data_IF_034581400495
#
_entry.id   IF_034581400495
#
_cell.length_a   1.000
_cell.length_b   1.000
_cell.length_c   1.000
_cell.angle_alpha   90.00
_cell.angle_beta   90.00
_cell.angle_gamma   90.00
#
_symmetry.space_group_name_H-M   'P 1'
#
loop_
_entity.id
_entity.type
_entity.pdbx_description
1 polymer ?
#
# COMPACT_ATOMS: atom_id res chain seq x y z
N UNK A 1 4.26 5.17 -11.05
CA UNK A 1 3.82 4.97 -12.20
C UNK A 1 2.62 3.37 -11.74
N UNK A 2 3.00 2.67 -11.19
CA UNK A 2 1.97 1.52 -10.29
C UNK A 2 0.49 2.04 -10.41
N UNK A 3 0.20 2.91 -9.33
CA UNK A 3 -1.05 4.11 -8.86
C UNK A 3 -1.36 4.51 -10.25
N UNK A 4 -0.86 4.96 -11.46
CA UNK A 4 -1.54 5.73 -12.69
C UNK A 4 -2.25 4.05 -13.25
N UNK A 5 -0.94 2.78 -13.61
CA UNK A 5 -1.43 1.78 -14.07
C UNK A 5 -2.61 1.29 -13.56
N UNK A 6 -3.32 1.32 -12.47
CA UNK A 6 -4.08 0.91 -11.41
C UNK A 6 -5.44 1.56 -11.06
N UNK A 7 -5.21 2.75 -11.23
CA UNK A 7 -5.78 4.20 -10.89
C UNK A 7 -6.57 4.73 -12.04
N UNK A 8 -5.76 4.44 -13.28
CA UNK A 8 -6.67 5.54 -14.60
C UNK A 8 -6.18 6.75 -14.22
N UNK A 9 -5.28 7.40 -13.89
CA UNK A 9 -4.75 8.59 -13.89
C UNK A 9 -4.29 9.34 -14.68
N UNK A 10 -4.69 9.80 -15.69
CA UNK A 10 -3.32 10.41 -17.40
C UNK A 10 -2.80 11.26 -16.80
N UNK A 11 -1.81 11.48 -17.60
CA UNK A 11 -1.03 12.30 -17.82
C UNK A 11 -1.73 13.55 -18.43
N UNK A 12 -1.53 14.53 -18.18
CA UNK A 12 -1.72 16.05 -18.67
C UNK A 12 -1.49 16.36 -19.75
N UNK A 13 -2.30 15.93 -21.12
CA UNK A 13 -1.99 15.90 -22.34
C UNK A 13 -2.12 14.57 -22.77
N UNK A 14 -1.81 13.72 -22.16
CA UNK A 14 -2.18 12.29 -22.90
C UNK A 14 -3.48 11.87 -22.91
N UNK A 15 -4.13 11.24 -24.02
CA UNK A 15 -5.39 10.89 -24.38
C UNK A 15 -5.37 9.23 -24.57
N UNK A 16 -4.44 8.83 -23.75
CA UNK A 16 -4.13 7.12 -23.38
C UNK A 16 -4.73 6.48 -22.56
N UNK A 17 -5.73 6.03 -21.77
CA UNK A 17 -6.06 5.61 -20.82
C UNK A 17 -4.72 4.69 -20.41
N UNK A 18 -4.38 5.15 -19.18
CA UNK A 18 -3.04 4.64 -18.81
C UNK A 18 -3.18 3.46 -17.54
N UNK A 19 -4.30 2.71 -17.41
CA UNK A 19 -5.46 1.58 -17.01
C UNK A 19 -4.38 0.24 -17.67
N UNK A 20 -3.81 -0.25 -16.80
CA UNK A 20 -3.50 -1.60 -17.34
C UNK A 20 -5.08 -3.00 -17.17
N UNK A 21 -5.60 -3.37 -17.96
CA UNK A 21 -6.82 -4.43 -17.43
C UNK A 21 -6.52 -5.37 -16.77
N UNK A 22 -5.10 -6.10 -17.62
CA UNK A 22 -4.73 -6.99 -16.83
C UNK A 22 -4.23 -7.19 -15.17
N UNK A 23 -3.87 -6.13 -14.71
CA UNK A 23 -3.46 -5.96 -13.40
C UNK A 23 -4.93 -6.42 -12.55
N UNK A 24 -4.99 -7.28 -11.81
CA UNK A 24 -6.30 -7.62 -10.93
C UNK A 24 -6.35 -7.64 -9.16
N UNK A 25 -4.83 -7.70 -8.92
CA UNK A 25 -4.71 -7.26 -7.72
C UNK A 25 -3.00 -6.60 -7.53
N UNK A 26 -3.00 -5.57 -6.51
CA UNK A 26 -2.10 -4.41 -6.37
C UNK A 26 -1.72 -4.36 -5.19
N UNK A 27 -0.39 -4.50 -4.94
CA UNK A 27 0.41 -4.16 -3.14
C UNK A 27 0.97 -2.66 -3.77
N UNK A 28 1.06 -2.05 -2.83
CA UNK A 28 1.53 -0.76 -2.80
C UNK A 28 2.38 -0.15 -1.83
N UNK A 29 3.83 -0.38 -1.85
CA UNK A 29 4.46 0.17 -0.87
C UNK A 29 4.97 1.58 -0.96
N UNK A 30 4.95 2.13 0.22
CA UNK A 30 5.04 3.44 0.06
C UNK A 30 4.04 4.50 -0.65
N UNK A 31 2.69 4.22 -0.40
CA UNK A 31 1.89 4.98 -1.53
C UNK A 31 1.66 6.17 -1.54
N UNK A 32 1.40 6.75 -2.45
CA UNK A 32 1.77 8.49 -2.60
C UNK A 32 0.42 8.60 -3.42
N UNK A 33 0.33 10.39 -3.20
CA UNK A 33 -0.61 10.81 -3.57
C UNK A 33 -0.55 11.07 -4.74
N UNK A 34 -1.40 11.37 -5.66
CA UNK A 34 -1.50 12.11 -6.95
C UNK A 34 -0.75 13.70 -7.14
N UNK A 35 0.09 14.09 -7.93
CA UNK A 35 0.99 15.17 -7.47
C UNK A 35 0.34 16.26 -8.02
N UNK A 36 -0.79 15.88 -9.11
CA UNK A 36 -1.91 17.50 -9.47
C UNK A 36 -3.20 16.49 -9.57
N UNK A 37 -4.31 17.51 -9.59
CA UNK A 37 -6.17 16.92 -9.44
C UNK A 37 -6.40 16.48 -8.12
N UNK A 38 -7.62 16.10 -8.37
CA UNK A 38 -8.72 16.01 -7.30
C UNK A 38 -7.99 14.43 -6.69
N UNK A 39 -7.31 14.17 -5.20
CA UNK A 39 -6.89 12.74 -5.08
C UNK A 39 -8.13 12.31 -4.79
N UNK A 40 -10.02 12.79 -4.62
CA UNK A 40 -11.32 12.09 -4.23
C UNK A 40 -11.60 11.31 -6.17
N UNK A 41 -11.15 12.15 -6.95
CA UNK A 41 -11.60 11.59 -8.06
C UNK A 41 -10.37 10.77 -8.64
N UNK A 42 -8.99 10.78 -8.21
CA UNK A 42 -7.69 9.91 -8.73
C UNK A 42 -8.15 8.56 -8.34
N UNK A 43 -8.63 8.37 -7.16
CA UNK A 43 -8.62 6.99 -6.50
C UNK A 43 -10.40 6.26 -6.46
N UNK A 44 -11.00 7.37 -6.75
CA UNK A 44 -12.55 6.37 -6.76
C UNK A 44 -12.89 5.71 -7.96
N UNK A 45 -12.16 5.02 -8.78
CA UNK A 45 -11.87 4.40 -10.12
C UNK A 45 -11.23 3.18 -9.48
N UNK A 46 -11.13 2.97 -8.58
CA UNK A 46 -9.96 1.72 -8.36
C UNK A 46 -10.80 0.53 -7.68
N UNK A 47 -11.65 -0.32 -8.47
CA UNK A 47 -11.71 -1.58 -8.15
C UNK A 47 -11.29 -2.62 -7.67
N UNK A 48 -10.49 -2.70 -8.27
CA UNK A 48 -9.68 -4.16 -7.84
C UNK A 48 -8.84 -3.95 -6.74
N UNK A 49 -8.71 -5.11 -5.75
CA UNK A 49 -8.36 -4.94 -4.45
C UNK A 49 -6.55 -4.59 -4.17
N UNK A 50 -6.48 -3.59 -3.14
CA UNK A 50 -5.43 -2.76 -3.02
C UNK A 50 -4.81 -3.14 -1.30
N UNK A 51 -3.53 -3.77 -1.40
CA UNK A 51 -2.90 -3.89 0.28
C UNK A 51 -2.07 -2.79 0.23
N UNK A 52 -2.32 -1.58 0.66
CA UNK A 52 -1.09 -0.61 0.95
C UNK A 52 -0.27 -0.73 2.54
N UNK A 53 1.07 -0.76 2.28
CA UNK A 53 2.07 -0.66 3.31
C UNK A 53 2.68 0.22 3.47
N UNK A 54 3.10 1.01 4.50
CA UNK A 54 3.45 2.40 4.58
C UNK A 54 3.89 2.40 6.14
N UNK A 55 5.15 3.22 6.88
CA UNK A 55 5.24 3.42 7.99
C UNK A 55 5.38 4.89 8.33
N UNK A 56 5.63 5.00 9.56
CA UNK A 56 5.37 5.80 10.94
C UNK A 56 6.35 6.66 10.10
N UNK A 57 7.43 6.48 9.99
CA UNK A 57 8.55 7.36 9.68
C UNK A 57 8.79 7.04 7.86
N UNK A 58 8.34 6.87 7.16
CA UNK A 58 8.25 6.67 5.55
C UNK A 58 8.40 7.56 4.95
N UNK A 59 9.31 8.44 4.81
CA UNK A 59 9.27 10.02 4.42
C UNK A 59 10.27 9.53 2.57
N UNK A 60 9.69 10.22 1.65
CA UNK A 60 10.02 10.21 0.26
C UNK A 60 11.63 10.69 0.70
N UNK A 61 12.72 9.65 0.28
CA UNK A 61 14.32 10.25 -0.05
C UNK A 61 14.44 10.98 -1.00
N UNK A 62 13.55 11.24 -2.21
CA UNK A 62 13.59 12.25 -3.43
C UNK A 62 12.03 12.66 -3.07
N UNK A 63 11.34 13.93 -3.13
CA UNK A 63 10.38 14.74 -3.63
C UNK A 63 9.81 15.36 -2.19
N UNK A 64 8.36 14.90 -1.90
CA UNK A 64 7.51 15.85 -1.11
C UNK A 64 6.67 15.19 -0.03
N UNK A 65 6.79 13.85 -0.47
CA UNK A 65 6.03 12.46 0.33
C UNK A 65 6.27 12.64 1.66
N UNK A 66 5.48 12.99 2.87
CA UNK A 66 5.49 12.80 3.94
C UNK A 66 4.90 11.38 4.34
N UNK A 67 4.99 10.32 5.55
CA UNK A 67 4.46 9.77 6.02
C UNK A 67 3.48 10.01 6.62
N UNK A 68 2.58 11.43 6.74
CA UNK A 68 1.21 11.69 7.09
C UNK A 68 0.57 11.83 5.91
N UNK A 69 1.21 12.23 4.65
CA UNK A 69 0.61 11.88 3.52
C UNK A 69 0.41 10.75 2.72
N UNK A 70 1.16 9.70 3.35
CA UNK A 70 0.96 8.30 2.42
C UNK A 70 -0.36 7.64 3.49
N UNK A 71 -0.64 8.38 4.48
CA UNK A 71 -2.25 7.79 5.52
C UNK A 71 -3.27 8.05 4.24
N UNK A 72 -2.93 9.00 4.06
CA UNK A 72 -4.22 9.58 3.34
C UNK A 72 -4.62 9.31 2.22
N UNK A 73 -3.96 8.00 1.38
CA UNK A 73 -4.52 7.57 0.59
C UNK A 73 -5.56 6.48 0.44
N UNK A 74 -5.09 5.58 2.01
CA UNK A 74 -5.97 4.57 1.97
C UNK A 74 -7.71 4.87 2.37
N UNK A 75 -8.12 6.59 3.62
CA UNK A 75 -9.70 6.65 3.36
C UNK A 75 -9.66 7.22 1.79
N UNK A 76 -9.54 7.61 1.01
CA UNK A 76 -9.63 7.69 -0.25
C UNK A 76 -9.98 6.91 -1.19
N UNK A 77 -9.59 5.34 -0.95
CA UNK A 77 -10.32 4.22 -2.02
C UNK A 77 -11.35 3.85 -1.81
N UNK A 78 -12.47 3.76 -2.65
CA UNK A 78 -13.45 2.79 -2.24
C UNK A 78 -13.79 1.67 -1.40
N UNK A 79 -14.74 1.27 -0.95
CA UNK A 79 -15.13 0.14 0.00
C UNK A 79 -14.65 -1.77 -1.24
N UNK A 80 -14.26 -2.26 -0.55
CA UNK A 80 -13.98 -3.86 -1.14
C UNK A 80 -12.92 -4.61 -1.08
N UNK A 81 -12.39 -5.11 -0.58
CA UNK A 81 -11.17 -5.72 0.04
C UNK A 81 -9.86 -4.70 -0.84
N UNK A 82 -9.70 -3.97 0.01
CA UNK A 82 -8.70 -2.71 0.46
C UNK A 82 -8.11 -2.77 1.85
N UNK A 83 -7.13 -2.91 1.97
CA UNK A 83 -6.23 -3.31 3.29
C UNK A 83 -4.88 -2.22 3.36
N UNK A 84 -5.19 -1.99 4.05
CA UNK A 84 -3.33 -0.93 4.72
C UNK A 84 -2.75 -1.57 5.91
N UNK A 85 -1.70 -1.75 5.97
CA UNK A 85 -0.57 -2.20 7.45
C UNK A 85 0.62 -0.53 7.03
N UNK A 86 0.08 0.16 8.58
CA UNK A 86 1.24 0.83 9.18
C UNK A 86 2.41 0.89 9.75
N UNK A 87 3.42 0.00 9.83
CA UNK A 87 4.20 -0.49 10.48
C UNK A 87 4.96 0.85 11.45
N UNK A 88 4.95 0.70 12.88
CA UNK A 88 5.39 1.99 13.82
C UNK A 88 6.92 1.84 13.82
N UNK A 89 7.47 2.92 13.64
CA UNK A 89 9.06 3.13 13.39
C UNK A 89 9.57 2.85 12.36
N UNK A 90 8.83 2.15 10.79
CA UNK A 90 8.97 1.77 10.06
C UNK A 90 9.32 3.31 8.89
N UNK A 91 10.69 3.15 8.32
CA UNK A 91 11.45 4.11 7.34
C UNK A 91 11.15 3.84 5.94
N UNK A 92 11.23 4.92 5.08
CA UNK A 92 11.29 3.97 3.44
C UNK A 92 11.54 2.76 3.04
N UNK A 93 12.84 2.65 3.57
CA UNK A 93 14.00 1.33 3.59
C UNK A 93 13.36 0.35 3.96
N UNK A 94 12.45 0.18 4.55
CA UNK A 94 11.56 -1.10 5.44
C UNK A 94 10.88 -1.67 4.39
N UNK A 95 10.47 -1.30 3.19
CA UNK A 95 10.35 -1.90 1.80
C UNK A 95 11.49 -2.46 0.95
N UNK A 96 12.78 -2.42 1.14
CA UNK A 96 13.90 -3.21 0.42
C UNK A 96 15.00 -3.83 1.12
N UNK A 97 15.95 -4.61 1.08
CA UNK A 97 16.52 -5.41 1.37
C UNK A 97 18.07 -4.93 2.14
N UNK A 98 18.01 -3.33 2.04
CA UNK A 98 19.09 -2.17 2.66
C UNK A 98 18.51 -1.42 2.70
N UNK A 99 19.69 -0.69 4.03
CA UNK A 99 19.39 0.21 4.56
C UNK A 99 19.52 1.72 2.86
N UNK A 100 18.50 2.42 3.68
CA UNK A 100 18.74 3.75 2.38
C UNK A 100 19.77 4.94 2.73
N UNK A 101 20.64 6.09 2.05
CA UNK A 101 21.16 6.95 2.24
C UNK A 101 20.23 8.16 3.17
N UNK A 102 19.95 8.11 4.45
CA UNK A 102 19.43 8.60 5.54
C UNK A 102 18.48 8.44 6.31
N UNK A 103 18.34 6.92 6.36
CA UNK A 103 17.99 6.27 7.42
C UNK A 103 18.47 6.56 8.63
N UNK A 104 17.62 6.29 9.56
CA UNK A 104 18.11 6.90 11.11
C UNK A 104 17.49 6.49 12.13
N UNK A 105 16.62 5.15 12.12
CA UNK A 105 16.08 4.06 12.79
C UNK A 105 16.85 2.93 12.49
N UNK A 106 16.97 1.73 13.47
CA UNK A 106 17.34 0.42 13.40
C UNK A 106 16.37 -0.44 12.55
N UNK A 107 16.46 -1.15 11.26
CA UNK A 107 15.80 -1.86 11.14
C UNK A 107 14.91 -3.14 11.58
N UNK A 108 13.37 -3.06 11.51
CA UNK A 108 13.08 -3.71 12.92
C UNK A 108 12.50 -5.41 11.74
N UNK A 109 13.23 -6.03 11.85
CA UNK A 109 13.30 -7.79 11.34
C UNK A 109 11.42 -8.13 11.48
N UNK A 110 10.75 -7.82 11.95
CA UNK A 110 9.64 -8.32 11.80
C UNK A 110 9.06 -7.62 10.98
N UNK A 111 8.98 -6.39 10.52
CA UNK A 111 8.53 -5.70 9.18
C UNK A 111 8.80 -6.50 8.10
N UNK A 112 9.64 -7.53 8.10
CA UNK A 112 9.98 -8.11 6.57
C UNK A 112 9.30 -9.38 6.99
N UNK A 113 8.80 -10.15 8.41
CA UNK A 113 7.90 -11.13 8.35
C UNK A 113 7.06 -10.99 8.37
N UNK A 114 6.47 -9.74 8.74
CA UNK A 114 4.62 -9.40 8.31
C UNK A 114 4.69 -8.60 6.97
N UNK A 115 5.51 -8.17 6.11
CA UNK A 115 5.31 -8.05 5.09
C UNK A 115 5.02 -9.21 3.66
N UNK A 116 5.95 -9.93 4.61
CA UNK A 116 5.95 -11.96 3.27
C UNK A 116 4.33 -12.11 3.48
N UNK A 117 4.01 -12.25 5.50
CA UNK A 117 2.79 -12.89 5.64
C UNK A 117 1.74 -11.89 5.05
N UNK A 118 1.35 -10.97 5.16
CA UNK A 118 0.50 -10.21 4.74
C UNK A 118 0.35 -9.97 3.14
N UNK A 119 1.71 -9.62 1.87
CA UNK A 119 1.52 -10.18 0.59
C UNK A 119 0.88 -11.62 0.33
N UNK A 120 1.50 -12.39 0.87
CA UNK A 120 1.89 -13.64 0.70
C UNK A 120 0.19 -14.24 0.90
N UNK A 121 -0.64 -13.87 2.01
CA UNK A 121 -1.89 -13.87 2.15
C UNK A 121 -3.10 -12.63 1.20
N UNK A 122 -2.61 -11.35 1.24
CA UNK A 122 -3.23 -10.87 0.15
C UNK A 122 -2.82 -11.84 -1.20
N UNK A 123 -2.52 -12.14 -1.78
CA UNK A 123 -2.51 -12.78 -3.67
C UNK A 123 -2.79 -14.04 -3.57
N UNK A 124 -2.86 -14.82 -2.25
CA UNK A 124 -4.04 -16.03 -2.11
C UNK A 124 -4.71 -15.61 -2.47
N UNK A 125 -5.63 -14.90 -1.20
CA UNK A 125 -6.68 -14.44 -1.41
C UNK A 125 -7.40 -14.16 -2.65
N UNK A 126 -6.54 -13.36 -3.19
CA UNK A 126 -7.00 -12.24 -4.42
C UNK A 126 -7.14 -13.01 -5.39
N UNK A 127 -5.82 -13.72 -5.95
CA UNK A 127 -5.42 -14.54 -7.40
C UNK A 127 -5.45 -15.70 -6.98
N UNK A 128 -5.54 -16.47 -5.89
CA UNK A 128 -6.03 -18.09 -5.76
C UNK A 128 -7.67 -18.03 -5.57
N UNK A 129 -8.29 -17.00 -5.18
CA UNK A 129 -9.20 -17.07 -4.83
C UNK A 129 -9.88 -18.01 -3.21
N UNK A 130 -8.52 -17.92 -2.41
CA UNK A 130 -8.06 -18.85 -1.40
C UNK A 130 -8.75 -18.05 -0.21
N UNK A 131 -10.04 -19.03 0.46
CA UNK A 131 -11.36 -18.53 1.13
C UNK A 131 -10.68 -18.02 2.72
N UNK A 132 -9.40 -19.14 3.04
CA UNK A 132 -8.88 -19.05 4.46
C UNK A 132 -7.88 -18.25 4.28
N UNK A 133 -7.51 -17.48 3.28
CA UNK A 133 -6.30 -16.54 2.96
C UNK A 133 -7.32 -15.43 3.37
N UNK A 134 -8.06 -15.36 2.80
CA UNK A 134 -9.52 -14.25 2.97
C UNK A 134 -9.86 -13.79 4.36
N UNK A 135 -10.07 -14.85 5.11
CA UNK A 135 -10.65 -14.82 6.56
C UNK A 135 -9.64 -13.89 7.28
N UNK A 136 -8.38 -14.89 7.41
CA UNK A 136 -7.15 -14.68 7.85
C UNK A 136 -6.89 -13.25 7.19
N UNK A 137 -6.98 -12.53 6.40
CA UNK A 137 -6.44 -10.82 6.24
C UNK A 137 -7.64 -10.19 7.28
N UNK A 138 -8.76 -10.75 7.46
CA UNK A 138 -9.70 -9.97 7.96
C UNK A 138 -10.05 -10.51 9.42
N UNK A 139 -9.91 -11.18 10.15
CA UNK A 139 -9.59 -11.73 11.00
C UNK A 139 -8.32 -11.69 11.83
N UNK A 140 -7.42 -12.45 11.57
CA UNK A 140 -6.35 -12.89 12.08
C UNK A 140 -4.70 -12.08 11.66
N UNK A 141 -4.78 -11.06 10.47
CA UNK A 141 -3.51 -10.23 10.36
C UNK A 141 -3.15 -9.70 11.23
N UNK A 142 -3.83 -9.01 12.55
CA UNK A 142 -3.30 -8.59 13.26
C UNK A 142 -2.08 -8.96 14.23
N UNK A 143 -2.28 -11.09 14.62
CA UNK A 143 -1.18 -11.21 15.09
C UNK A 143 -0.16 -11.43 14.05
N UNK A 144 0.29 -11.14 13.36
CA UNK A 144 1.56 -10.77 12.83
C UNK A 144 2.23 -9.51 12.76
N UNK A 145 1.55 -8.41 13.45
CA UNK A 145 2.07 -7.33 13.94
C UNK A 145 2.03 -7.12 14.76
N UNK A 146 3.42 -5.93 15.21
CA UNK A 146 3.26 -5.09 16.30
C UNK A 146 2.51 -4.62 17.30
N UNK A 147 2.36 -4.52 18.55
CA UNK A 147 1.60 -3.86 19.45
C UNK A 147 0.75 -2.22 18.76
N UNK A 148 2.16 -1.34 18.31
CA UNK A 148 1.65 -0.05 17.97
C UNK A 148 1.60 -0.11 16.35
N UNK A 149 2.04 -1.23 15.43
CA UNK A 149 1.21 -1.45 13.86
C UNK A 149 -0.46 -1.08 13.46
N UNK A 150 -0.75 -0.66 12.77
CA UNK A 150 -1.99 -0.30 12.97
C UNK A 150 -2.35 -1.11 11.57
N UNK A 151 -3.78 -2.24 11.48
CA UNK A 151 -4.00 -2.78 10.29
C UNK A 151 -5.81 -2.10 9.94
N UNK A 152 -5.86 -2.28 9.07
CA UNK A 152 -7.27 -1.06 8.32
C UNK A 152 -7.66 -2.25 7.22
N UNK A 153 -8.88 -2.51 7.22
CA UNK A 153 -9.60 -2.90 6.53
C UNK A 153 -10.90 -2.24 5.80
N UNK A 154 -11.14 -2.05 4.75
CA UNK A 154 -13.01 -2.00 3.95
C UNK A 154 -13.19 -2.69 2.94
#
# INVERSE_FOLDING_TARGET
VTTQAVSGQSFPFSPIDPRERRISAAVMMSPSMPRRGDPKKAFASVAIPWLLMTGTHDEAPIGKQTAQSRLEVFPLLPPGDKYQVVFDGAEHSAFSDRALPGDSKPRNPNHHRAILALTTAFFDATLRNDAAAKAWLTKDARSVLEEKDVWQTK
#
